data_IF_864898660668
#
_entry.id   IF_864898660668
#
_cell.length_a   1.000
_cell.length_b   1.000
_cell.length_c   1.000
_cell.angle_alpha   90.00
_cell.angle_beta   90.00
_cell.angle_gamma   90.00
#
_symmetry.space_group_name_H-M   'P 1'
#
loop_
_entity.id
_entity.type
_entity.pdbx_description
1 polymer ?
#
# COMPACT_ATOMS: atom_id res chain seq x y z
N UNK A 1 7.46 -7.05 6.19
CA UNK A 1 6.49 -8.10 6.27
C UNK A 1 5.45 -6.88 6.69
N UNK A 2 4.19 -7.28 6.24
CA UNK A 2 3.30 -5.90 6.36
C UNK A 2 2.99 -5.83 7.60
N UNK A 3 2.26 -5.08 8.37
CA UNK A 3 1.15 -4.56 9.13
C UNK A 3 0.31 -5.61 9.77
N UNK A 4 0.47 -6.80 10.56
CA UNK A 4 -0.49 -7.96 11.46
C UNK A 4 -1.73 -6.70 11.87
N UNK A 5 -3.22 -6.77 10.88
CA UNK A 5 -4.00 -6.03 11.83
C UNK A 5 -4.98 -7.37 12.46
N UNK A 6 -4.59 -7.28 13.92
CA UNK A 6 -5.13 -8.08 14.35
C UNK A 6 -6.24 -7.05 14.73
N UNK A 7 -7.57 -7.50 14.37
CA UNK A 7 -8.53 -6.60 14.97
C UNK A 7 -8.56 -5.65 15.19
N UNK A 8 -8.58 -4.43 14.86
CA UNK A 8 -9.77 -3.39 14.76
C UNK A 8 -8.92 -2.37 16.07
N UNK A 9 -8.02 -2.50 17.10
CA UNK A 9 -7.40 -1.96 17.82
C UNK A 9 -5.93 -1.63 17.98
N UNK A 10 -5.35 -2.13 17.32
CA UNK A 10 -3.72 -1.06 16.85
C UNK A 10 -2.94 -1.99 15.25
N UNK A 11 -1.69 -1.45 15.26
CA UNK A 11 -1.50 -1.45 13.93
C UNK A 11 0.36 -1.90 14.34
N UNK A 12 1.05 -2.67 13.91
CA UNK A 12 1.79 -3.00 14.52
C UNK A 12 3.33 -2.02 13.06
N UNK A 13 3.78 -0.88 13.14
CA UNK A 13 4.77 -0.87 12.24
C UNK A 13 6.27 -1.04 12.13
N UNK A 14 7.07 -1.31 11.22
CA UNK A 14 8.15 -1.96 11.14
C UNK A 14 8.86 -1.59 9.87
N UNK A 15 9.84 -0.95 10.15
CA UNK A 15 11.30 -0.67 9.03
C UNK A 15 12.60 -1.05 9.26
N UNK A 16 13.09 -1.83 8.20
CA UNK A 16 14.37 -2.19 8.14
C UNK A 16 15.36 -0.92 8.33
N UNK A 17 16.11 -0.71 9.37
CA UNK A 17 17.11 0.10 9.58
C UNK A 17 18.60 -0.16 10.34
N UNK A 18 19.29 -1.53 10.23
CA UNK A 18 20.67 -1.89 10.61
C UNK A 18 21.24 -0.98 11.25
N UNK A 19 21.54 -0.02 10.57
CA UNK A 19 22.92 1.20 10.63
C UNK A 19 22.40 2.12 11.76
N UNK A 20 21.16 2.53 12.06
CA UNK A 20 20.45 3.30 12.74
C UNK A 20 20.12 2.78 14.03
N UNK A 21 20.59 3.42 15.56
CA UNK A 21 20.64 2.77 16.53
C UNK A 21 19.26 3.42 17.38
N UNK A 22 18.72 4.21 16.76
CA UNK A 22 16.97 4.97 16.54
C UNK A 22 16.07 5.02 15.44
N UNK A 23 15.17 4.66 15.68
CA UNK A 23 14.31 4.99 14.90
C UNK A 23 13.28 5.62 15.54
N UNK A 24 12.14 6.48 14.99
CA UNK A 24 10.50 7.04 15.64
C UNK A 24 9.69 7.34 14.22
N UNK A 25 8.58 7.05 14.75
CA UNK A 25 7.09 6.23 14.08
C UNK A 25 6.72 7.97 14.55
N UNK A 26 6.27 8.54 13.74
CA UNK A 26 5.84 10.05 13.54
C UNK A 26 4.35 10.39 12.83
N UNK A 27 3.25 9.86 13.56
CA UNK A 27 2.21 9.98 13.13
C UNK A 27 1.75 11.34 13.10
N UNK A 28 1.15 11.64 12.59
CA UNK A 28 0.61 13.21 11.86
C UNK A 28 -0.99 13.60 11.65
N UNK A 29 -1.49 12.12 11.29
CA UNK A 29 -3.21 12.21 11.52
C UNK A 29 -4.05 11.05 12.08
N UNK A 30 -4.72 10.78 12.88
CA UNK A 30 -5.29 12.12 13.22
C UNK A 30 -4.96 13.30 14.56
N UNK A 31 -3.81 12.74 15.11
CA UNK A 31 -3.02 12.74 16.12
C UNK A 31 -1.71 13.36 15.71
N UNK A 32 -1.14 14.13 16.22
CA UNK A 32 0.67 14.64 16.21
C UNK A 32 1.20 13.80 17.23
N UNK A 33 1.50 12.30 17.05
CA UNK A 33 2.09 11.84 18.22
C UNK A 33 3.83 11.29 17.46
N UNK A 34 4.68 11.12 18.38
CA UNK A 34 6.16 10.45 18.03
C UNK A 34 6.10 9.41 18.91
N UNK A 35 6.29 8.18 18.17
CA UNK A 35 6.28 6.68 19.34
C UNK A 35 7.79 6.15 19.22
N UNK A 36 9.04 6.18 20.08
CA UNK A 36 10.43 5.60 19.68
C UNK A 36 9.76 3.93 19.36
N UNK A 37 10.68 3.78 18.59
CA UNK A 37 10.69 2.57 18.19
C UNK A 37 11.85 1.26 18.49
N UNK A 38 11.34 -0.01 19.20
CA UNK A 38 12.16 -1.22 19.17
C UNK A 38 13.51 -1.76 18.57
N UNK A 39 14.30 -1.83 18.47
CA UNK A 39 15.26 -2.47 17.66
C UNK A 39 15.69 -3.55 18.02
N UNK A 40 15.73 -4.79 17.07
CA UNK A 40 15.65 -5.92 17.42
C UNK A 40 16.98 -6.19 16.63
N UNK A 41 17.33 -7.30 17.08
CA UNK A 41 18.84 -7.95 16.56
C UNK A 41 19.31 -8.44 14.73
N UNK A 42 17.83 -7.98 14.01
CA UNK A 42 17.89 -8.16 13.04
C UNK A 42 17.83 -6.72 12.66
N UNK A 43 18.06 -5.61 12.83
CA UNK A 43 18.04 -4.10 12.61
C UNK A 43 16.91 -3.70 12.32
N UNK A 44 15.91 -4.73 12.77
CA UNK A 44 14.16 -3.56 12.35
C UNK A 44 13.73 -3.23 13.09
N UNK A 45 13.42 -1.86 13.19
CA UNK A 45 12.99 -1.11 14.20
C UNK A 45 11.04 -1.88 14.12
N UNK A 46 10.20 -1.61 15.35
CA UNK A 46 8.79 -1.65 15.57
C UNK A 46 8.56 -1.08 16.36
N UNK A 47 7.06 -0.71 16.50
CA UNK A 47 5.97 -0.46 17.73
C UNK A 47 4.47 -0.46 17.05
N UNK A 48 4.16 -1.25 18.47
CA UNK A 48 2.37 -1.24 17.89
C UNK A 48 1.74 0.19 18.25
N UNK A 49 0.90 0.72 17.42
CA UNK A 49 0.07 1.57 17.86
C UNK A 49 -1.23 1.74 18.05
N UNK A 50 -1.88 1.84 18.95
CA UNK A 50 -3.54 1.74 19.21
C UNK A 50 -4.01 2.69 18.17
N UNK A 51 -5.04 2.18 17.24
CA UNK A 51 -5.94 2.83 16.14
C UNK A 51 -7.06 2.92 16.38
N UNK A 52 -7.39 4.24 15.68
CA UNK A 52 -9.05 4.39 16.01
C UNK A 52 -9.83 3.49 14.64
N UNK A 53 -10.73 4.26 14.51
CA UNK A 53 -11.55 3.77 12.65
C UNK A 53 -10.75 4.60 12.03
N UNK A 54 -10.00 5.82 12.06
CA UNK A 54 -9.44 6.74 10.89
C UNK A 54 -8.37 5.85 10.69
N UNK A 55 -7.67 6.04 9.68
CA UNK A 55 -6.60 5.96 8.94
C UNK A 55 -5.57 6.51 10.06
N UNK A 56 -4.23 5.93 9.64
CA UNK A 56 -3.04 6.56 10.20
C UNK A 56 -1.80 7.19 9.62
N UNK A 57 -1.87 8.27 9.17
CA UNK A 57 -0.86 9.03 8.20
C UNK A 57 0.31 8.91 9.01
N UNK A 58 1.71 8.71 8.75
CA UNK A 58 3.09 8.81 9.33
C UNK A 58 3.95 8.65 8.35
N UNK A 59 5.05 9.21 9.44
CA UNK A 59 6.45 9.05 8.89
C UNK A 59 7.14 8.28 9.81
N UNK A 60 8.66 7.72 9.37
CA UNK A 60 9.81 7.17 9.89
C UNK A 60 10.86 8.60 10.13
N UNK A 61 11.19 8.78 11.07
CA UNK A 61 12.44 10.04 11.89
C UNK A 61 13.15 9.04 12.38
N UNK A 62 14.36 9.03 11.27
CA UNK A 62 16.23 8.10 11.77
C UNK A 62 17.04 9.22 12.23
N UNK A 63 16.50 10.54 12.79
CA UNK A 63 17.47 11.75 13.05
C UNK A 63 16.46 12.75 13.66
N UNK A 64 16.69 12.71 14.61
CA UNK A 64 15.85 14.29 15.13
C UNK A 64 15.30 15.61 14.10
N UNK A 65 13.92 15.42 13.67
CA UNK A 65 13.66 16.89 13.29
C UNK A 65 13.59 16.23 11.37
N UNK A 66 13.68 14.76 11.09
CA UNK A 66 13.91 14.69 9.46
C UNK A 66 12.70 13.52 9.59
N UNK A 67 12.28 13.50 8.47
CA UNK A 67 10.64 12.73 8.35
C UNK A 67 10.69 12.27 7.21
N UNK A 68 10.65 10.43 7.20
CA UNK A 68 10.68 10.16 5.44
C UNK A 68 9.27 9.09 5.55
N UNK A 69 8.78 9.02 4.08
CA UNK A 69 7.90 8.76 3.71
C UNK A 69 8.16 6.96 4.30
N UNK A 70 7.47 5.40 4.61
CA UNK A 70 7.31 4.46 4.48
C UNK A 70 7.86 3.75 3.51
N UNK A 71 9.46 3.07 3.13
CA UNK A 71 9.56 2.61 1.65
C UNK A 71 8.83 1.19 1.60
N UNK A 72 8.13 0.96 2.28
CA UNK A 72 7.39 0.00 2.19
C UNK A 72 6.01 0.26 2.60
N UNK A 73 5.88 1.56 2.04
CA UNK A 73 4.05 2.57 2.22
C UNK A 73 2.88 1.33 1.42
N UNK A 74 2.05 1.12 2.15
CA UNK A 74 0.82 0.88 1.08
C UNK A 74 -0.14 1.47 0.42
N UNK A 75 -0.15 3.09 0.53
CA UNK A 75 -1.12 4.59 -0.03
C UNK A 75 0.12 5.67 0.51
N UNK A 76 0.43 6.80 -0.90
CA UNK A 76 0.94 7.56 -0.52
C UNK A 76 -0.23 8.76 -1.30
N UNK A 77 -1.09 9.25 -0.60
CA UNK A 77 -2.32 10.05 -0.48
C UNK A 77 -1.54 11.59 -0.89
N UNK A 78 -0.16 11.89 -0.39
CA UNK A 78 0.16 13.25 -0.93
C UNK A 78 1.12 13.76 -1.59
N UNK A 79 1.33 12.03 -2.57
CA UNK A 79 2.57 12.16 -3.68
C UNK A 79 3.61 11.68 -2.37
N UNK A 80 5.15 11.43 -3.04
CA UNK A 80 5.87 10.05 -2.76
C UNK A 80 6.77 10.78 -1.77
N UNK A 81 6.72 12.30 -1.56
CA UNK A 81 7.15 12.36 -0.17
C UNK A 81 6.33 12.79 0.65
N UNK A 82 4.87 12.79 0.80
CA UNK A 82 3.94 13.42 1.16
C UNK A 82 3.62 11.68 2.66
N UNK A 83 3.15 11.50 3.72
CA UNK A 83 2.95 10.70 4.73
C UNK A 83 2.40 9.57 4.10
N UNK A 84 2.94 8.41 4.44
CA UNK A 84 2.42 7.06 4.40
C UNK A 84 1.03 6.79 4.88
N UNK A 85 0.01 6.15 4.80
CA UNK A 85 -0.73 6.11 5.40
C UNK A 85 -1.52 4.86 5.52
N UNK A 86 -1.78 4.08 6.15
CA UNK A 86 -2.34 2.63 6.29
C UNK A 86 -3.43 2.52 5.91
N UNK A 87 -3.77 0.87 5.36
CA UNK A 87 -4.90 0.78 4.48
C UNK A 87 -5.58 -0.52 5.18
N UNK A 88 -6.53 -0.48 5.35
CA UNK A 88 -7.50 -2.34 5.50
C UNK A 88 -7.61 -2.71 4.48
N UNK A 89 -6.65 -3.87 4.55
CA UNK A 89 -7.04 -4.52 3.33
C UNK A 89 -8.25 -5.89 3.34
N UNK A 90 -8.80 -5.77 4.32
CA UNK A 90 -10.38 -6.56 4.90
C UNK A 90 -11.49 -5.28 3.96
N UNK A 91 -11.40 -4.23 4.22
CA UNK A 91 -12.26 -3.16 3.85
C UNK A 91 -13.09 -3.50 2.67
N UNK A 92 -12.22 -4.15 1.45
CA UNK A 92 -12.63 -5.09 0.22
C UNK A 92 -13.51 -6.43 0.44
N UNK A 93 -14.31 -6.52 0.09
CA UNK A 93 -15.42 -7.85 -0.15
C UNK A 93 -14.62 -8.75 -1.52
N UNK A 94 -14.41 -9.31 -1.48
CA UNK A 94 -13.85 -9.86 -2.52
C UNK A 94 -14.99 -10.71 -2.91
N UNK A 95 -14.98 -10.51 -4.40
CA UNK A 95 -16.48 -11.40 -5.20
C UNK A 95 -16.14 -12.60 -5.99
N UNK A 96 -14.88 -12.99 -6.36
CA UNK A 96 -13.92 -13.90 -7.53
C UNK A 96 -13.70 -14.78 -6.74
N UNK A 97 -14.28 -15.49 -5.25
CA UNK A 97 -13.97 -16.75 -4.74
C UNK A 97 -13.64 -17.93 -5.34
N UNK A 98 -14.23 -17.83 -6.25
CA UNK A 98 -14.31 -19.45 -7.27
C UNK A 98 -13.80 -19.64 -8.74
N UNK A 99 -12.85 -17.81 -8.87
CA UNK A 99 -11.58 -17.57 -9.97
C UNK A 99 -10.27 -18.56 -9.65
N UNK A 100 -9.92 -19.33 -10.64
CA UNK A 100 -8.82 -20.23 -10.28
C UNK A 100 -7.69 -19.70 -11.54
N UNK A 101 -7.82 -18.36 -12.10
CA UNK A 101 -6.18 -17.47 -12.73
C UNK A 101 -6.91 -18.29 -14.09
N UNK A 102 -5.95 -18.29 -14.88
CA UNK A 102 -5.76 -18.87 -16.73
C UNK A 102 -4.34 -19.19 -16.77
N UNK A 103 -4.07 -20.48 -17.22
CA UNK A 103 -3.14 -21.20 -17.99
C UNK A 103 -2.04 -19.90 -18.81
N UNK A 104 -0.50 -20.02 -18.52
CA UNK A 104 0.12 -19.34 -19.85
C UNK A 104 -0.62 -19.76 -21.31
N UNK A 105 -0.76 -20.78 -21.11
CA UNK A 105 -0.61 -21.23 -23.13
C UNK A 105 -2.54 -20.82 -23.38
N UNK A 106 -3.32 -20.53 -22.48
CA UNK A 106 -4.56 -19.67 -22.78
C UNK A 106 -4.75 -18.15 -23.13
N UNK A 107 -3.19 -17.62 -22.50
CA UNK A 107 -2.99 -16.36 -22.08
C UNK A 107 -3.03 -15.94 -23.10
N UNK A 108 -4.54 -14.68 -23.57
CA UNK A 108 -4.29 -13.49 -24.95
C UNK A 108 -4.15 -12.52 -24.02
N UNK A 109 -2.75 -11.46 -23.93
CA UNK A 109 -2.48 -10.46 -23.21
C UNK A 109 -2.83 -8.72 -24.03
N UNK A 110 -3.23 -8.12 -23.53
CA UNK A 110 -3.43 -6.80 -23.73
C UNK A 110 -2.75 -5.53 -22.50
N UNK A 111 -1.27 -5.44 -22.83
CA UNK A 111 -0.88 -4.37 -22.32
C UNK A 111 -1.33 -3.09 -22.03
N UNK A 112 -1.52 -2.48 -20.73
CA UNK A 112 -2.70 -1.56 -20.75
C UNK A 112 -1.86 -0.33 -19.34
N UNK A 113 -1.68 0.69 -20.09
CA UNK A 113 -1.25 2.09 -18.96
C UNK A 113 -2.80 2.85 -18.47
N UNK A 114 -2.69 2.91 -17.45
CA UNK A 114 -3.77 3.16 -16.68
C UNK A 114 -4.38 4.53 -16.80
N UNK A 115 -2.94 5.25 -16.63
CA UNK A 115 -3.22 7.02 -17.09
C UNK A 115 -3.47 7.25 -18.25
N UNK A 116 -3.25 6.52 -19.75
CA UNK A 116 -3.33 7.17 -20.81
C UNK A 116 -4.99 6.44 -21.72
N UNK A 117 -4.94 4.97 -21.58
CA UNK A 117 -6.15 4.14 -21.86
C UNK A 117 -7.91 4.83 -21.60
N UNK A 118 -8.02 5.56 -20.81
CA UNK A 118 -8.77 6.34 -21.07
C UNK A 118 -8.64 7.94 -20.90
N UNK A 119 -9.41 8.53 -21.18
CA UNK A 119 -9.16 10.31 -20.78
C UNK A 119 -9.35 10.50 -19.58
N UNK A 120 -9.49 9.73 -18.76
CA UNK A 120 -9.53 10.45 -16.91
C UNK A 120 -8.94 10.03 -16.40
N UNK A 121 -7.70 8.86 -17.34
CA UNK A 121 -6.35 8.03 -16.86
C UNK A 121 -7.03 7.30 -15.26
N UNK A 122 -7.75 6.65 -15.08
CA UNK A 122 -8.19 5.81 -13.78
C UNK A 122 -8.60 4.71 -13.58
N UNK A 123 -8.42 3.34 -12.78
CA UNK A 123 -8.69 2.62 -13.07
C UNK A 123 -10.26 2.55 -13.02
N UNK A 124 -11.31 2.62 -12.19
CA UNK A 124 -12.51 3.35 -12.57
C UNK A 124 -13.14 3.34 -13.86
N UNK A 125 -12.50 4.07 -14.53
CA UNK A 125 -12.62 4.32 -15.70
C UNK A 125 -12.43 3.23 -17.15
N UNK A 126 -11.40 2.27 -16.17
CA UNK A 126 -10.90 0.87 -17.33
C UNK A 126 -12.33 0.15 -17.03
N UNK A 127 -13.21 -0.07 -15.94
CA UNK A 127 -13.90 -1.01 -15.96
C UNK A 127 -14.96 -1.09 -16.91
N UNK A 128 -15.92 -0.02 -16.96
CA UNK A 128 -16.67 0.04 -18.09
C UNK A 128 -16.13 -0.94 -20.03
N UNK A 129 -14.80 -0.83 -20.29
CA UNK A 129 -14.24 -1.42 -21.05
C UNK A 129 -13.94 -2.84 -21.21
N UNK A 130 -13.95 -3.47 -20.03
CA UNK A 130 -13.38 -4.68 -19.47
C UNK A 130 -14.37 -5.78 -20.50
N UNK A 131 -15.72 -5.54 -20.93
CA UNK A 131 -16.13 -5.94 -21.94
C UNK A 131 -16.11 -6.01 -23.21
N UNK A 132 -15.68 -4.97 -23.35
CA UNK A 132 -15.08 -4.65 -25.26
C UNK A 132 -13.79 -5.74 -25.13
N UNK A 133 -12.90 -5.54 -24.30
CA UNK A 133 -11.66 -5.98 -24.31
C UNK A 133 -12.13 -7.94 -24.33
N UNK A 134 -12.96 -8.13 -23.46
CA UNK A 134 -13.69 -9.42 -23.47
C UNK A 134 -14.20 -9.86 -24.99
N UNK A 135 -15.15 -9.37 -25.88
CA UNK A 135 -15.22 -9.65 -27.29
C UNK A 135 -14.42 -9.56 -27.92
N UNK A 136 -12.93 -9.54 -27.75
CA UNK A 136 -11.65 -9.16 -28.94
C UNK A 136 -10.95 -10.21 -28.48
N UNK A 137 -11.80 -11.07 -27.96
CA UNK A 137 -10.75 -12.29 -27.23
C UNK A 137 -9.72 -12.03 -26.31
N UNK A 138 -9.18 -10.84 -25.68
CA UNK A 138 -8.36 -10.88 -24.94
C UNK A 138 -8.89 -11.28 -23.49
N UNK A 139 -8.57 -12.06 -23.07
CA UNK A 139 -8.74 -12.39 -21.37
C UNK A 139 -7.72 -12.19 -20.58
N UNK A 140 -6.55 -11.68 -20.53
CA UNK A 140 -5.74 -10.73 -19.20
C UNK A 140 -5.17 -9.51 -19.77
N UNK A 141 -5.43 -8.74 -18.60
CA UNK A 141 -5.10 -7.58 -18.80
C UNK A 141 -3.31 -7.70 -18.21
N UNK A 142 -2.16 -7.07 -18.98
CA UNK A 142 -0.73 -6.86 -18.25
C UNK A 142 -1.01 -5.01 -17.59
N UNK A 143 -1.23 -4.47 -16.40
CA UNK A 143 -1.02 -3.20 -16.12
C UNK A 143 0.60 -3.07 -16.20
N UNK A 144 0.50 -1.57 -17.13
CA UNK A 144 2.10 -1.21 -16.93
C UNK A 144 2.31 -0.82 -15.19
N UNK A 145 3.39 -0.57 -14.66
CA UNK A 145 3.53 -0.37 -13.58
C UNK A 145 2.51 0.70 -12.72
N UNK A 146 2.17 0.38 -11.75
CA UNK A 146 1.31 1.09 -10.94
C UNK A 146 1.93 1.67 -9.16
N UNK A 147 3.33 1.15 -8.94
CA UNK A 147 3.86 1.93 -8.35
C UNK A 147 3.92 3.22 -7.56
N UNK A 148 3.61 4.09 -7.16
CA UNK A 148 3.86 5.28 -6.86
C UNK A 148 5.57 5.46 -6.19
#
# INVERSE_FOLDING_TARGET
MPVKTEKNKSVEFRVWAPEKDSVSLHVVSPFDRVFPMEKNEWGYHSVTVEKGEEPLRYFYQLERGKSYPDPASPYQPEGVEGPSETVDHEAYTWKDRDWKGLTLEETILYELHVGTFTPEGTFDAIIPRLDALKESGINAIELMPVAQ
#
